data_IF_962212293312
#
_entry.id   IF_962212293312
#
_cell.length_a   1.000
_cell.length_b   1.000
_cell.length_c   1.000
_cell.angle_alpha   90.00
_cell.angle_beta   90.00
_cell.angle_gamma   90.00
#
_symmetry.space_group_name_H-M   'P 1'
#
loop_
_entity.id
_entity.type
_entity.pdbx_description
1 polymer ?
#
# COMPACT_ATOMS: atom_id res chain seq x y z
N UNK A 1 21.25 -1.03 -0.50
CA UNK A 1 21.78 -0.78 -2.08
C UNK A 1 21.44 -2.20 -2.73
N UNK A 2 20.95 -2.08 -3.72
CA UNK A 2 20.96 -3.25 -4.97
C UNK A 2 19.77 -4.29 -4.22
N UNK A 3 20.29 -5.93 -5.06
CA UNK A 3 18.95 -6.82 -5.08
C UNK A 3 17.86 -6.61 -5.72
N UNK A 4 17.19 -7.68 -5.90
CA UNK A 4 15.72 -7.58 -7.00
C UNK A 4 14.66 -7.23 -6.15
N UNK A 5 13.47 -6.93 -6.50
CA UNK A 5 12.33 -6.80 -6.10
C UNK A 5 11.31 -8.23 -6.35
N UNK A 6 11.48 -9.28 -6.21
CA UNK A 6 10.94 -10.52 -6.34
C UNK A 6 10.38 -11.00 -5.13
N UNK A 7 9.46 -11.35 -4.89
CA UNK A 7 8.08 -11.52 -3.73
C UNK A 7 9.06 -12.00 -2.73
N UNK A 8 10.21 -13.13 -2.91
CA UNK A 8 10.81 -13.93 -2.00
C UNK A 8 11.65 -12.89 -1.20
N UNK A 9 12.98 -12.03 -1.87
CA UNK A 9 13.35 -10.91 -1.53
C UNK A 9 12.80 -10.06 -0.62
N UNK A 10 11.42 -9.32 -0.98
CA UNK A 10 10.60 -8.73 -0.46
C UNK A 10 10.01 -8.87 1.12
N UNK A 11 9.97 -10.51 0.81
CA UNK A 11 9.49 -11.38 2.18
C UNK A 11 10.05 -10.98 3.14
N UNK A 12 11.84 -11.62 2.56
CA UNK A 12 12.58 -11.40 3.39
C UNK A 12 12.98 -9.98 4.21
N UNK A 13 13.24 -9.16 3.45
CA UNK A 13 13.42 -7.49 3.63
C UNK A 13 12.03 -7.16 5.06
N UNK A 14 11.24 -7.56 4.72
CA UNK A 14 9.58 -7.59 5.49
C UNK A 14 9.82 -8.23 7.03
N UNK A 15 10.67 -9.34 6.94
CA UNK A 15 10.78 -10.18 8.67
C UNK A 15 12.09 -9.15 9.10
N UNK A 16 12.98 -8.91 8.50
CA UNK A 16 13.68 -7.66 9.29
C UNK A 16 13.34 -6.45 9.33
N UNK A 17 12.34 -6.36 8.89
CA UNK A 17 11.70 -4.53 9.29
C UNK A 17 12.31 -3.91 8.24
N UNK A 18 12.98 -4.40 7.13
CA UNK A 18 13.32 -3.33 6.20
C UNK A 18 12.48 -3.28 4.80
N UNK A 19 12.04 -1.79 4.08
CA UNK A 19 11.50 -1.90 3.18
C UNK A 19 12.25 -1.15 2.14
N UNK A 20 11.95 -1.48 1.06
CA UNK A 20 12.02 -0.75 -0.54
C UNK A 20 11.30 0.64 -0.55
N UNK A 21 12.16 1.59 -0.91
CA UNK A 21 11.91 2.93 -1.21
C UNK A 21 13.10 3.83 -1.92
N UNK A 22 12.69 4.14 -3.06
CA UNK A 22 13.93 4.58 -4.39
C UNK A 22 12.73 5.34 -5.12
N UNK A 23 13.21 6.56 -5.97
CA UNK A 23 13.06 7.17 -7.00
C UNK A 23 12.78 6.02 -8.32
N UNK A 24 11.96 5.98 -9.39
CA UNK A 24 12.31 5.59 -10.70
C UNK A 24 13.55 5.08 -11.32
N UNK A 25 14.22 6.22 -11.44
CA UNK A 25 15.60 5.90 -12.09
C UNK A 25 17.08 5.84 -10.85
N UNK A 26 16.56 5.65 -9.70
CA UNK A 26 17.07 5.20 -8.57
C UNK A 26 17.78 4.03 -8.55
N UNK A 27 18.63 3.64 -7.72
CA UNK A 27 19.22 2.11 -7.95
C UNK A 27 18.08 1.67 -6.43
N UNK A 28 17.95 0.46 -6.56
CA UNK A 28 17.37 -0.06 -5.56
C UNK A 28 17.57 -0.16 -4.34
N UNK A 29 16.92 0.89 -3.21
CA UNK A 29 17.30 1.16 -2.19
C UNK A 29 16.18 0.80 -0.82
N UNK A 30 16.84 -0.02 -0.21
CA UNK A 30 16.45 -0.65 1.27
C UNK A 30 16.39 0.27 2.66
N UNK A 31 15.22 -0.10 3.26
CA UNK A 31 15.51 1.18 4.68
C UNK A 31 14.87 0.54 5.79
N UNK A 32 15.30 0.86 7.06
CA UNK A 32 14.88 0.77 8.23
C UNK A 32 15.09 1.64 9.16
N UNK A 33 14.41 2.90 9.06
CA UNK A 33 14.34 4.00 9.93
C UNK A 33 14.06 3.89 11.55
N UNK A 34 15.13 4.62 12.13
CA UNK A 34 14.95 5.31 13.66
C UNK A 34 14.90 6.01 13.96
N UNK A 35 13.99 6.93 14.61
CA UNK A 35 12.64 5.74 14.95
C UNK A 35 11.50 5.66 13.78
N UNK A 36 11.00 4.44 14.13
CA UNK A 36 9.66 3.59 13.14
C UNK A 36 8.58 4.33 13.54
N UNK A 37 7.92 5.03 12.43
CA UNK A 37 6.34 5.04 12.27
C UNK A 37 5.85 4.13 12.95
N UNK A 38 4.55 3.90 13.68
CA UNK A 38 3.70 3.00 13.78
C UNK A 38 2.52 2.95 14.29
N UNK A 39 1.41 2.57 14.21
CA UNK A 39 0.15 2.87 14.57
C UNK A 39 -0.27 1.29 15.02
N UNK A 40 -0.50 2.14 16.18
CA UNK A 40 -1.47 1.16 17.10
C UNK A 40 -3.28 1.19 17.08
N UNK A 41 -3.31 -0.23 16.13
CA UNK A 41 -4.59 -0.02 16.14
C UNK A 41 -5.85 0.35 17.34
N UNK A 42 -5.75 -0.23 18.32
CA UNK A 42 -6.25 -0.41 19.78
C UNK A 42 -6.68 1.54 20.13
N UNK A 43 -5.49 1.99 19.45
CA UNK A 43 -5.17 3.38 20.52
C UNK A 43 -6.30 4.76 19.04
N UNK A 44 -6.47 4.23 18.08
CA UNK A 44 -7.04 4.78 16.93
C UNK A 44 -8.38 5.51 17.34
N UNK A 45 -8.51 6.74 17.28
CA UNK A 45 -10.19 7.10 17.72
C UNK A 45 -10.37 8.04 16.20
N UNK A 46 -11.36 6.79 15.79
CA UNK A 46 -11.82 8.05 14.62
C UNK A 46 -12.79 9.40 14.72
N UNK A 47 -12.55 10.61 14.20
CA UNK A 47 -13.15 11.42 14.59
C UNK A 47 -15.02 11.21 14.41
N UNK A 48 -15.93 12.07 15.45
CA UNK A 48 -17.26 11.79 15.09
C UNK A 48 -17.78 12.53 13.86
N UNK A 49 -17.19 13.14 12.65
CA UNK A 49 -17.55 13.10 11.30
C UNK A 49 -17.58 11.63 10.46
N UNK A 50 -16.20 11.25 10.63
CA UNK A 50 -15.92 9.95 10.00
C UNK A 50 -16.54 8.85 10.18
N UNK A 51 -17.63 8.89 11.83
CA UNK A 51 -18.00 7.77 12.19
C UNK A 51 -19.51 8.41 11.11
N UNK A 52 -19.78 9.35 11.43
CA UNK A 52 -20.90 9.92 10.93
C UNK A 52 -21.03 9.42 9.37
N UNK A 53 -20.15 9.67 8.74
CA UNK A 53 -19.94 9.63 7.31
C UNK A 53 -20.26 7.88 6.85
N UNK A 54 -19.33 7.54 7.97
CA UNK A 54 -19.12 5.51 7.54
C UNK A 54 -20.71 4.99 7.95
N UNK A 55 -21.80 5.43 8.78
CA UNK A 55 -22.95 4.58 8.85
C UNK A 55 -23.67 5.05 7.61
N UNK A 56 -23.77 5.81 6.81
CA UNK A 56 -24.46 5.81 5.86
C UNK A 56 -24.00 4.77 4.97
N UNK A 57 -25.34 4.28 4.41
CA UNK A 57 -24.95 2.78 2.88
C UNK A 57 -24.58 3.37 1.67
N UNK A 58 -23.43 4.10 1.52
CA UNK A 58 -22.64 4.71 0.51
C UNK A 58 -21.96 3.45 -0.06
N UNK A 59 -20.45 3.61 1.21
CA UNK A 59 -19.47 2.87 0.57
C UNK A 59 -19.62 1.06 1.23
N UNK A 60 -19.06 0.30 0.50
CA UNK A 60 -18.68 -0.62 0.31
C UNK A 60 -17.08 -1.33 0.20
N UNK A 61 -16.75 -2.20 1.17
CA UNK A 61 -15.40 -1.84 1.36
C UNK A 61 -15.48 -3.74 0.89
N UNK A 62 -14.03 -4.26 0.44
CA UNK A 62 -13.66 -5.57 -0.02
C UNK A 62 -12.43 -5.73 0.38
N UNK A 63 -11.66 -6.93 0.92
CA UNK A 63 -10.14 -7.55 1.17
C UNK A 63 -9.86 -7.82 -0.02
N UNK A 64 -8.61 -7.25 -0.78
CA UNK A 64 -7.92 -8.10 -1.72
C UNK A 64 -8.47 -8.19 -2.93
N UNK A 65 -9.72 -7.50 -3.13
CA UNK A 65 -10.51 -8.03 -4.52
C UNK A 65 -10.17 -6.88 -5.70
N UNK A 66 -9.37 -6.24 -5.58
CA UNK A 66 -8.61 -4.98 -6.28
C UNK A 66 -7.43 -4.54 -5.97
N UNK A 67 -6.20 -5.72 -5.85
CA UNK A 67 -5.13 -5.00 -5.49
C UNK A 67 -4.24 -4.13 -6.11
N UNK A 68 -4.01 -4.83 -7.32
CA UNK A 68 -3.25 -4.45 -8.52
C UNK A 68 -3.73 -2.53 -8.59
N UNK A 69 -5.42 -3.12 -9.08
CA UNK A 69 -5.84 -1.64 -9.20
C UNK A 69 -5.25 -0.55 -7.95
N UNK A 70 -5.38 -1.01 -6.86
CA UNK A 70 -5.23 -0.19 -5.66
C UNK A 70 -3.72 0.58 -5.78
N UNK A 71 -3.06 -0.32 -5.94
CA UNK A 71 -1.15 -0.11 -6.40
C UNK A 71 -1.23 0.96 -7.33
N UNK A 72 -1.80 0.58 -8.13
CA UNK A 72 -1.79 1.76 -9.79
C UNK A 72 -2.45 2.59 -9.06
N UNK A 73 -3.46 2.82 -8.73
CA UNK A 73 -3.78 4.13 -8.35
C UNK A 73 -3.25 5.08 -7.01
N UNK A 74 -2.23 4.21 -6.08
CA UNK A 74 -1.57 4.86 -5.47
C UNK A 74 -0.45 5.73 -5.73
N UNK A 75 0.23 4.87 -6.71
CA UNK A 75 1.17 5.35 -8.03
C UNK A 75 0.62 6.66 -8.98
N UNK A 76 -0.61 6.56 -9.06
CA UNK A 76 -0.76 8.11 -9.52
C UNK A 76 -0.48 9.20 -9.24
N UNK A 77 -0.44 10.10 -9.95
CA UNK A 77 -0.39 11.99 -9.69
C UNK A 77 -0.75 12.26 -8.68
N UNK A 78 -0.98 13.34 -7.94
CA UNK A 78 -1.45 13.45 -6.72
C UNK A 78 -1.08 15.47 -6.94
N UNK A 79 -2.10 16.11 -6.18
CA UNK A 79 -2.48 17.28 -6.24
C UNK A 79 -1.28 18.30 -5.61
N UNK A 80 -0.31 17.39 -4.88
CA UNK A 80 1.16 18.21 -4.50
C UNK A 80 2.27 17.87 -5.41
N UNK A 81 2.13 16.51 -6.18
CA UNK A 81 3.28 15.92 -6.88
C UNK A 81 2.85 15.13 -8.28
N UNK A 82 3.52 15.47 -8.96
CA UNK A 82 3.52 14.71 -10.35
C UNK A 82 4.18 13.16 -10.43
N UNK A 83 4.73 12.58 -9.30
CA UNK A 83 5.55 11.67 -9.48
C UNK A 83 5.25 11.13 -8.08
N UNK A 84 5.87 9.56 -8.01
CA UNK A 84 5.53 8.87 -6.60
C UNK A 84 6.70 8.25 -7.18
N UNK A 85 7.11 7.59 -5.72
CA UNK A 85 7.96 6.43 -5.68
C UNK A 85 7.60 5.01 -6.32
N UNK A 86 6.44 4.97 -6.45
CA UNK A 86 5.83 3.37 -6.93
C UNK A 86 6.08 3.49 -8.22
N UNK A 87 7.09 2.73 -8.74
CA UNK A 87 7.68 2.83 -10.30
C UNK A 87 6.66 1.24 -10.59
N UNK A 88 6.66 0.85 -11.90
CA UNK A 88 6.12 -0.28 -12.19
C UNK A 88 6.68 -1.27 -11.86
N UNK A 89 7.98 -1.64 -11.49
CA UNK A 89 9.10 -2.43 -10.69
C UNK A 89 8.07 -2.58 -9.36
N UNK A 90 7.93 -1.44 -8.75
CA UNK A 90 6.73 -1.91 -7.12
C UNK A 90 5.60 -2.57 -7.04
N UNK A 91 5.14 -1.91 -8.39
CA UNK A 91 3.61 -2.47 -8.74
C UNK A 91 3.93 -4.03 -8.97
N UNK A 92 5.39 -4.72 -9.76
CA UNK A 92 5.18 -6.06 -9.74
C UNK A 92 5.53 -6.47 -8.79
N UNK A 93 6.46 -6.14 -8.18
CA UNK A 93 6.59 -7.05 -7.07
C UNK A 93 6.06 -7.35 -5.64
N UNK A 94 5.07 -5.80 -5.68
CA UNK A 94 3.61 -5.69 -4.91
C UNK A 94 2.76 -6.93 -5.14
N UNK A 95 2.78 -7.08 -6.35
CA UNK A 95 1.74 -7.93 -6.90
C UNK A 95 1.49 -9.10 -6.72
N UNK A 96 3.08 -9.89 -7.26
CA UNK A 96 3.73 -10.79 -7.20
C UNK A 96 3.63 -11.57 -5.51
N UNK A 97 4.11 -10.40 -4.30
CA UNK A 97 3.90 -10.86 -3.24
C UNK A 97 2.05 -11.23 -2.74
N UNK A 98 1.10 -10.48 -3.53
CA UNK A 98 -0.32 -10.55 -3.05
C UNK A 98 -0.28 -12.09 -4.00
N UNK A 99 0.10 -12.08 -4.86
CA UNK A 99 -0.25 -13.46 -5.55
C UNK A 99 0.19 -14.73 -4.61
N UNK A 100 1.34 -14.44 -3.82
CA UNK A 100 2.09 -15.09 -2.78
C UNK A 100 1.11 -15.52 -1.71
N UNK A 101 0.12 -14.82 -1.26
CA UNK A 101 -0.21 -14.68 -0.37
C UNK A 101 0.19 -13.77 0.78
N UNK A 102 0.86 -12.93 0.34
CA UNK A 102 1.52 -12.45 1.75
C UNK A 102 1.06 -10.63 1.45
N UNK A 103 0.92 -9.75 0.68
CA UNK A 103 0.54 -9.00 0.32
C UNK A 103 -1.23 -8.87 0.32
N UNK A 104 -2.11 -8.17 0.94
CA UNK A 104 -3.38 -7.69 1.14
C UNK A 104 -3.64 -5.84 0.74
N UNK A 105 -5.00 -6.00 0.00
CA UNK A 105 -5.15 -5.11 -0.08
C UNK A 105 -6.85 -4.55 0.40
N UNK A 106 -7.29 -3.52 0.92
CA UNK A 106 -8.74 -2.98 1.45
C UNK A 106 -9.08 -2.26 0.45
N UNK A 107 -10.20 -2.29 -0.24
CA UNK A 107 -10.96 -1.42 -1.37
C UNK A 107 -11.97 -0.62 -1.13
N UNK A 108 -12.23 0.43 -1.20
CA UNK A 108 -13.29 1.35 -1.06
C UNK A 108 -14.11 1.34 -2.52
N UNK A 109 -15.74 1.05 -2.11
CA UNK A 109 -15.96 1.65 -2.85
C UNK A 109 -17.60 2.03 -3.07
N UNK A 110 -17.99 3.08 -4.10
CA UNK A 110 -19.32 3.62 -4.31
C UNK A 110 -19.61 3.01 -5.67
N UNK A 111 -20.37 2.24 -5.21
CA UNK A 111 -21.43 1.71 -6.15
C UNK A 111 -19.90 1.01 -6.55
N UNK A 112 -19.88 0.87 -8.56
CA UNK A 112 -19.20 0.04 -8.89
C UNK A 112 -17.61 0.60 -9.02
N UNK A 113 -17.87 1.61 -8.45
CA UNK A 113 -16.31 2.49 -8.71
C UNK A 113 -15.32 2.78 -7.52
N UNK A 114 -13.91 1.99 -7.67
CA UNK A 114 -12.73 1.94 -6.65
C UNK A 114 -13.26 3.64 -6.53
N UNK A 115 -13.28 4.11 -5.30
CA UNK A 115 -12.90 5.74 -4.75
C UNK A 115 -12.10 5.46 -3.88
N UNK A 116 -11.40 4.65 -3.59
CA UNK A 116 -10.11 4.42 -2.64
C UNK A 116 -9.46 3.43 -2.04
N UNK A 117 -8.42 3.40 -1.36
CA UNK A 117 -8.00 2.19 -0.61
C UNK A 117 -6.90 1.94 -0.02
N UNK A 118 -6.23 0.94 0.62
CA UNK A 118 -4.80 0.49 1.08
C UNK A 118 -4.09 -0.49 0.71
N UNK A 119 -2.93 -1.08 0.89
CA UNK A 119 -2.39 -2.19 0.76
C UNK A 119 -0.95 -2.23 0.72
N UNK A 120 -0.79 -3.72 1.88
CA UNK A 120 0.36 -3.99 3.28
C UNK A 120 0.70 -5.38 2.37
N UNK A 121 1.41 -5.48 2.96
CA UNK A 121 2.13 -7.00 3.42
C UNK A 121 1.97 -7.14 5.09
N UNK A 122 2.37 -8.57 5.10
CA UNK A 122 1.57 -9.44 6.42
C UNK A 122 2.67 -10.26 6.90
#
# INVERSE_FOLDING_TARGET
MGADLEPATLLEAYCHGIFPWFAKDEPVCWWSPEPRCIIYPKQFKPSKSLIRQLKKPRYHLTLSHAFEQVVQACAEPRAYTHETWISQDIVAGYTGLHQAGFAHSVEVWDGAQLVGGLYGVQ
#
